data_IF_693340948936
#
_entry.id   IF_693340948936
#
_cell.length_a   1.000
_cell.length_b   1.000
_cell.length_c   1.000
_cell.angle_alpha   90.00
_cell.angle_beta   90.00
_cell.angle_gamma   90.00
#
_symmetry.space_group_name_H-M   'P 1'
#
loop_
_entity.id
_entity.type
_entity.pdbx_description
1 polymer ?
#
# COMPACT_ATOMS: atom_id res chain seq x y z
N UNK A 1 -9.28 1.64 -11.40
CA UNK A 1 -8.37 2.92 -11.02
C UNK A 1 -7.06 2.15 -10.93
N UNK A 2 -6.07 2.59 -12.20
CA UNK A 2 -4.40 2.30 -12.11
C UNK A 2 -3.42 2.79 -11.02
N UNK A 3 -2.93 1.79 -10.21
CA UNK A 3 -2.23 2.76 -9.30
C UNK A 3 -0.72 1.84 -8.66
N UNK A 4 -0.21 2.78 -8.07
CA UNK A 4 1.08 2.20 -7.43
C UNK A 4 0.81 2.31 -6.11
N UNK A 5 0.42 1.04 -5.59
CA UNK A 5 0.80 1.07 -3.55
C UNK A 5 1.96 0.96 -3.27
N UNK A 6 2.56 1.91 -2.06
CA UNK A 6 3.37 1.45 -1.09
C UNK A 6 2.96 0.97 0.00
N UNK A 7 3.15 0.13 0.94
CA UNK A 7 2.52 -0.47 1.82
C UNK A 7 3.22 0.47 2.85
N UNK A 8 2.24 0.64 4.05
CA UNK A 8 3.39 2.08 4.90
C UNK A 8 3.68 1.60 6.35
N UNK A 9 3.38 0.14 6.38
CA UNK A 9 3.37 -0.83 7.88
C UNK A 9 4.07 -2.37 7.01
N UNK A 10 4.92 -3.06 8.04
CA UNK A 10 5.44 -4.40 7.81
C UNK A 10 5.19 -5.10 9.25
N UNK A 11 4.58 -5.86 9.20
CA UNK A 11 3.30 -7.09 10.07
C UNK A 11 3.24 -6.01 11.50
N UNK A 12 2.65 -5.11 10.87
CA UNK A 12 1.99 -3.74 11.74
C UNK A 12 2.59 -3.03 12.38
N UNK A 13 4.24 -2.98 12.24
CA UNK A 13 4.86 -2.09 12.25
C UNK A 13 5.04 -0.40 11.17
N UNK A 14 5.52 0.75 11.82
CA UNK A 14 5.41 1.80 10.83
C UNK A 14 6.69 1.67 10.16
N UNK A 15 6.59 1.84 8.69
CA UNK A 15 7.87 1.80 7.82
C UNK A 15 8.16 3.58 8.02
N UNK A 16 9.47 3.42 8.30
CA UNK A 16 10.17 4.94 8.19
C UNK A 16 9.56 6.02 6.89
N UNK A 17 9.29 7.15 7.30
CA UNK A 17 8.61 7.85 5.77
C UNK A 17 9.89 7.67 5.12
N UNK A 18 11.55 8.14 5.29
CA UNK A 18 12.39 8.10 4.40
C UNK A 18 12.76 7.01 3.93
N UNK A 19 12.00 5.81 3.96
CA UNK A 19 12.31 4.21 3.52
C UNK A 19 11.02 3.96 2.41
N UNK A 20 9.72 4.56 2.30
CA UNK A 20 8.91 4.03 1.92
C UNK A 20 8.95 3.82 0.42
N UNK A 21 10.44 4.95 -0.19
CA UNK A 21 10.55 4.59 -1.37
C UNK A 21 11.62 3.49 -1.86
N UNK A 22 11.75 2.60 -0.92
CA UNK A 22 12.51 1.93 -0.94
C UNK A 22 11.92 0.46 -1.23
N UNK A 23 10.38 0.60 -0.64
CA UNK A 23 9.20 -0.58 -0.57
C UNK A 23 9.27 -1.26 -1.86
N UNK A 24 8.97 -2.31 -2.05
CA UNK A 24 8.06 -2.97 -3.11
C UNK A 24 7.41 -1.90 -3.77
N UNK A 25 7.14 -1.44 -4.81
CA UNK A 25 6.02 -1.36 -5.78
C UNK A 25 5.20 -2.42 -6.18
N UNK A 26 4.24 -2.19 -5.62
CA UNK A 26 2.50 -2.70 -6.11
C UNK A 26 2.49 -2.26 -7.54
N UNK A 27 1.80 -2.96 -8.63
CA UNK A 27 1.51 -1.64 -9.16
C UNK A 27 -0.25 -2.66 -9.99
N UNK A 28 -1.20 -2.13 -10.08
CA UNK A 28 -2.04 -3.38 -10.46
C UNK A 28 -4.24 -1.66 -10.29
N UNK A 29 -4.88 -2.46 -10.96
CA UNK A 29 -6.11 -1.71 -10.51
C UNK A 29 -6.65 -2.12 -9.10
N UNK A 30 -6.70 -0.84 -8.29
CA UNK A 30 -7.08 -0.47 -7.20
C UNK A 30 -8.90 -0.67 -6.98
N UNK A 31 -9.56 -1.50 -6.46
CA UNK A 31 -11.00 -1.60 -6.30
C UNK A 31 -11.32 -1.52 -4.59
N UNK A 32 -11.82 -1.04 -4.22
CA UNK A 32 -12.53 -0.07 -3.28
C UNK A 32 -13.96 -0.09 -2.75
N UNK A 33 -14.35 -1.25 -2.19
CA UNK A 33 -15.56 -1.83 -2.12
C UNK A 33 -16.09 -2.43 -0.68
N UNK A 34 -17.57 -3.23 -0.86
CA UNK A 34 -18.14 -4.22 0.30
C UNK A 34 -17.42 -5.54 -0.61
N UNK A 35 -16.96 -6.82 0.00
CA UNK A 35 -16.60 -8.01 -0.38
C UNK A 35 -16.99 -9.03 1.16
N UNK A 36 -16.93 -10.13 0.29
CA UNK A 36 -17.27 -11.40 1.61
C UNK A 36 -16.49 -11.95 1.66
N UNK A 37 -16.21 -11.62 3.04
CA UNK A 37 -15.25 -12.42 4.15
C UNK A 37 -15.68 -13.63 4.39
N UNK A 38 -15.13 -14.33 3.71
CA UNK A 38 -15.09 -15.95 3.89
C UNK A 38 -14.88 -16.13 5.55
N UNK A 39 -13.56 -15.45 6.18
CA UNK A 39 -13.66 -16.19 7.41
C UNK A 39 -14.60 -15.67 8.35
N UNK A 40 -15.02 -13.70 8.36
CA UNK A 40 -15.96 -13.24 8.92
C UNK A 40 -17.27 -13.54 8.67
N UNK A 41 -17.98 -14.24 8.05
CA UNK A 41 -19.05 -14.93 7.34
C UNK A 41 -20.25 -13.23 7.71
N UNK A 42 -19.45 -11.98 6.73
CA UNK A 42 -20.44 -10.71 6.86
C UNK A 42 -19.81 -10.16 5.81
N UNK A 43 -21.09 -9.11 5.20
CA UNK A 43 -19.96 -7.90 4.21
C UNK A 43 -19.07 -7.05 5.18
N UNK A 44 -17.57 -6.91 4.80
CA UNK A 44 -16.97 -6.16 5.40
C UNK A 44 -16.43 -4.96 4.03
N UNK A 45 -16.05 -3.67 4.42
CA UNK A 45 -15.48 -2.92 3.04
C UNK A 45 -14.13 -3.38 2.97
N UNK A 46 -13.27 -3.70 1.97
CA UNK A 46 -12.35 -4.05 1.71
C UNK A 46 -11.61 -2.92 0.67
N UNK A 47 -10.65 -3.40 0.69
CA UNK A 47 -9.40 -3.03 -0.74
C UNK A 47 -8.96 -4.23 -1.03
N UNK A 48 -8.41 -4.03 -2.93
CA UNK A 48 -7.61 -5.09 -3.20
C UNK A 48 -7.15 -4.57 -4.64
N UNK A 49 -5.92 -4.77 -4.50
CA UNK A 49 -5.55 -4.19 -5.87
C UNK A 49 -5.02 -5.44 -6.64
N UNK A 50 -5.42 -5.22 -7.76
CA UNK A 50 -5.45 -6.23 -8.37
C UNK A 50 -4.71 -6.31 -9.94
N UNK A 51 -4.48 -7.15 -10.76
CA UNK A 51 -4.08 -7.40 -12.18
C UNK A 51 -4.83 -7.18 -13.33
N UNK A 52 -4.58 -6.72 -14.24
CA UNK A 52 -5.48 -6.52 -15.65
C UNK A 52 -6.42 -8.23 -15.58
N UNK A 53 -5.99 -9.84 -15.40
CA UNK A 53 -6.64 -10.41 -15.07
C UNK A 53 -7.46 -10.79 -14.06
N UNK A 54 -7.38 -9.87 -13.02
CA UNK A 54 -8.22 -10.19 -12.07
C UNK A 54 -7.67 -10.77 -10.94
N UNK A 55 -6.73 -11.18 -10.47
CA UNK A 55 -5.98 -11.80 -9.88
C UNK A 55 -5.74 -10.70 -8.93
N UNK A 56 -6.18 -10.69 -7.44
CA UNK A 56 -5.78 -10.49 -6.16
C UNK A 56 -4.39 -10.24 -5.81
N UNK A 57 -3.64 -9.21 -6.22
CA UNK A 57 -2.14 -9.14 -5.72
C UNK A 57 -2.11 -8.87 -4.43
N UNK A 58 -2.68 -7.76 -3.87
CA UNK A 58 -2.49 -7.48 -2.08
C UNK A 58 -4.62 -7.23 -1.92
N UNK A 59 -4.53 -7.57 -0.45
CA UNK A 59 -6.00 -7.39 -0.05
C UNK A 59 -5.50 -6.50 1.58
N UNK A 60 -6.83 -5.50 1.62
CA UNK A 60 -7.19 -5.28 2.70
C UNK A 60 -8.53 -5.52 3.38
N UNK A 61 -8.78 -5.88 4.58
CA UNK A 61 -10.41 -6.04 5.39
C UNK A 61 -10.23 -4.90 6.08
N UNK A 62 -11.68 -4.61 6.52
CA UNK A 62 -12.27 -3.54 7.27
C UNK A 62 -11.27 -2.07 7.12
N UNK A 63 -11.78 -1.64 5.91
CA UNK A 63 -10.85 -0.84 5.23
C UNK A 63 -11.47 0.93 5.48
N UNK A 64 -10.50 1.90 5.39
CA UNK A 64 -11.17 2.98 5.89
C UNK A 64 -10.12 3.88 4.89
N UNK A 65 -10.94 4.55 4.11
CA UNK A 65 -9.94 5.99 3.50
C UNK A 65 -9.51 7.25 4.79
N UNK A 66 -8.20 7.57 4.57
CA UNK A 66 -7.98 8.37 5.85
C UNK A 66 -7.96 9.26 5.25
N UNK A 67 -7.40 9.46 3.91
CA UNK A 67 -6.90 10.83 3.17
C UNK A 67 -6.77 10.78 1.62
N UNK A 68 -7.25 11.99 0.89
CA UNK A 68 -7.36 11.73 -0.27
C UNK A 68 -6.56 13.38 -0.62
N UNK A 69 -5.81 13.48 -1.43
CA UNK A 69 -5.01 14.54 -1.96
C UNK A 69 -4.42 14.70 -3.41
N UNK A 70 -5.25 15.14 -4.11
CA UNK A 70 -5.28 15.18 -5.64
C UNK A 70 -4.60 13.56 -6.40
N UNK A 71 -3.83 13.27 -6.58
CA UNK A 71 -3.29 12.08 -7.59
C UNK A 71 -2.94 10.63 -6.48
N UNK A 72 -3.00 11.41 -4.85
CA UNK A 72 -2.82 10.33 -3.91
C UNK A 72 -4.13 10.37 -2.96
N UNK A 73 -4.26 8.87 -2.57
CA UNK A 73 -4.85 8.38 -1.44
C UNK A 73 -4.10 7.66 -0.60
N UNK A 74 -4.38 7.56 1.00
CA UNK A 74 -3.91 6.74 1.90
C UNK A 74 -5.36 5.93 2.27
N UNK A 75 -5.44 4.84 2.31
CA UNK A 75 -6.36 3.82 2.99
C UNK A 75 -5.27 3.08 3.77
N UNK A 76 -6.22 2.67 5.13
CA UNK A 76 -6.05 2.27 6.13
C UNK A 76 -7.14 0.71 6.61
N UNK A 77 -6.39 -0.16 7.07
CA UNK A 77 -7.11 -2.04 7.17
C UNK A 77 -6.36 -2.66 8.00
N UNK A 78 -6.80 -4.26 7.93
CA UNK A 78 -5.99 -5.36 7.85
C UNK A 78 -5.41 -6.02 7.12
N UNK A 79 -4.14 -6.33 7.06
CA UNK A 79 -3.68 -7.38 6.27
C UNK A 79 -3.57 -8.23 6.93
N UNK A 80 -4.13 -9.85 6.22
CA UNK A 80 -4.19 -10.94 6.39
C UNK A 80 -2.85 -11.50 6.12
N UNK A 81 -2.02 -12.15 6.87
CA UNK A 81 -0.52 -13.14 6.68
C UNK A 81 -1.01 -14.13 7.12
N UNK A 82 -0.72 -15.81 5.77
CA UNK A 82 -0.07 -16.88 6.57
C UNK A 82 0.88 -16.80 7.17
N UNK A 83 0.86 -17.52 8.14
CA UNK A 83 2.42 -17.76 9.36
C UNK A 83 2.01 -19.42 9.73
N UNK A 84 3.33 -19.93 10.71
CA UNK A 84 3.85 -21.27 10.81
C UNK A 84 2.53 -21.15 11.66
N UNK A 85 1.99 -20.27 12.37
CA UNK A 85 0.81 -20.35 13.60
C UNK A 85 -0.42 -20.57 13.03
N UNK A 86 -0.93 -19.98 12.10
CA UNK A 86 -1.93 -20.06 11.09
C UNK A 86 -2.04 -18.43 10.47
N UNK A 87 -3.45 -18.06 10.05
CA UNK A 87 -3.89 -16.92 9.44
C UNK A 87 -2.99 -15.69 10.65
N UNK A 88 -2.48 -14.49 10.14
CA UNK A 88 -2.24 -13.89 11.75
C UNK A 88 -2.94 -12.14 11.33
N UNK A 89 -3.63 -11.56 11.93
CA UNK A 89 -4.33 -10.02 11.18
C UNK A 89 -2.92 -9.02 11.82
N UNK A 90 -2.82 -8.00 11.17
CA UNK A 90 -1.85 -6.62 11.07
C UNK A 90 -2.22 -5.41 10.60
N UNK A 91 -2.24 -4.69 11.04
CA UNK A 91 -2.73 -3.12 10.92
C UNK A 91 -2.04 -2.71 9.85
N UNK A 92 -2.12 -2.09 8.80
CA UNK A 92 -1.97 -1.95 7.50
C UNK A 92 -2.35 -0.69 6.85
N UNK A 93 -1.35 0.09 6.22
CA UNK A 93 -2.03 1.28 5.28
C UNK A 93 -1.22 1.15 3.94
N UNK A 94 -2.56 1.95 3.28
CA UNK A 94 -1.65 1.94 1.77
C UNK A 94 -1.53 3.39 1.27
N UNK A 95 -0.50 3.66 1.14
CA UNK A 95 -0.18 5.08 0.24
C UNK A 95 -0.38 4.36 -1.54
N UNK A 96 -1.56 5.04 -1.99
CA UNK A 96 -2.05 4.81 -3.18
C UNK A 96 -1.73 5.87 -4.05
N UNK A 97 -0.76 5.49 -5.07
CA UNK A 97 -0.61 6.85 -5.75
C UNK A 97 -0.96 6.24 -7.57
N UNK A 98 -1.79 7.57 -8.14
CA UNK A 98 -2.64 7.17 -9.50
C UNK A 98 -1.00 6.85 -10.62
N UNK A 99 -1.18 5.79 -11.23
CA UNK A 99 -0.22 5.55 -12.36
C UNK A 99 0.21 7.22 -13.35
N UNK A 100 1.62 7.30 -13.44
CA UNK A 100 2.13 8.18 -14.30
C UNK A 100 2.27 9.67 -13.33
N UNK A 101 2.20 9.51 -12.29
CA UNK A 101 2.60 10.55 -10.91
C UNK A 101 4.29 10.31 -10.57
N UNK A 102 4.49 11.28 -10.51
CA UNK A 102 6.12 10.77 -9.67
C UNK A 102 5.99 10.37 -8.54
N UNK A 103 7.28 9.36 -8.71
CA UNK A 103 7.01 8.21 -7.58
C UNK A 103 7.81 8.81 -6.45
N UNK A 104 7.82 8.23 -5.40
CA UNK A 104 8.74 8.25 -4.08
C UNK A 104 10.08 8.40 -4.51
N UNK A 105 10.85 8.95 -4.11
CA UNK A 105 12.20 8.57 -4.11
C UNK A 105 12.89 7.57 -3.10
N UNK A 106 13.96 6.61 -3.45
CA UNK A 106 14.21 5.91 -2.53
C UNK A 106 15.27 6.63 -1.71
N UNK A 107 15.50 6.01 -0.43
CA UNK A 107 16.42 6.82 0.31
C UNK A 107 17.80 6.60 -0.61
N UNK A 108 18.21 5.87 -1.24
CA UNK A 108 19.64 6.23 -1.96
C UNK A 108 19.26 7.44 -3.04
N UNK A 109 18.16 7.62 -3.83
CA UNK A 109 18.33 8.43 -4.62
C UNK A 109 18.64 10.23 -4.12
N UNK A 110 17.75 9.82 -2.38
CA UNK A 110 18.00 11.42 -1.60
C UNK A 110 19.81 11.62 -1.40
N UNK A 111 20.01 10.51 -0.54
CA UNK A 111 21.29 10.56 -0.66
C UNK A 111 22.36 11.22 -1.93
N UNK A 112 22.75 10.56 -2.86
CA UNK A 112 22.94 10.89 -4.04
C UNK A 112 22.74 12.82 -4.45
N UNK A 113 21.30 13.05 -4.31
CA UNK A 113 20.81 14.17 -4.35
C UNK A 113 21.88 15.15 -3.42
N UNK A 114 21.45 14.66 -2.30
CA UNK A 114 22.20 16.23 -0.88
C UNK A 114 23.86 15.74 -1.53
N UNK A 115 24.23 14.90 -1.80
CA UNK A 115 26.00 15.12 -1.99
C UNK A 115 26.61 15.61 -3.23
N UNK A 116 25.26 15.84 -4.40
CA UNK A 116 25.96 16.60 -4.88
C UNK A 116 25.74 17.73 -5.48
N UNK A 117 24.61 18.44 -4.52
CA UNK A 117 24.63 20.24 -4.20
C UNK A 117 25.86 20.90 -3.51
N UNK A 118 26.86 20.17 -3.32
CA UNK A 118 27.82 20.90 -2.14
C UNK A 118 28.99 21.26 -3.18
N UNK A 119 29.04 21.27 -4.73
CA UNK A 119 29.71 22.40 -5.04
C UNK A 119 29.13 23.48 -5.97
N UNK A 120 29.21 24.43 -5.45
CA UNK A 120 28.73 25.97 -6.17
C UNK A 120 29.88 26.84 -5.53
#
# INVERSE_FOLDING_TARGET
MQVIVYQMRRNGVEIARELLGDEARNIGELRVGVFEDGDRRRPTKGARLQRDSGEVIMELVDVQVDAIKASRMVIKGIERRQTERGVVEFAQAWLCVQAGTPLLETSRERFFKQSGDGRQ
#
